data_IF_729746103910
#
_entry.id   IF_729746103910
#
_cell.length_a   1.000
_cell.length_b   1.000
_cell.length_c   1.000
_cell.angle_alpha   90.00
_cell.angle_beta   90.00
_cell.angle_gamma   90.00
#
_symmetry.space_group_name_H-M   'P 1'
#
loop_
_entity.id
_entity.type
_entity.pdbx_description
1 polymer ?
#
# COMPACT_ATOMS: atom_id res chain seq x y z
N UNK A 1 -33.25 1.04 -69.73
CA UNK A 1 -34.15 1.64 -69.23
C UNK A 1 -34.69 1.93 -68.04
N UNK A 2 -34.57 2.75 -66.91
CA UNK A 2 -34.64 2.92 -65.51
C UNK A 2 -33.40 2.54 -65.10
N UNK A 3 -32.71 3.42 -63.98
CA UNK A 3 -32.74 4.33 -63.67
C UNK A 3 -31.17 4.70 -62.92
N UNK A 4 -31.10 6.18 -62.35
CA UNK A 4 -30.60 6.92 -61.54
C UNK A 4 -30.03 6.11 -60.11
N UNK A 5 -28.60 6.25 -59.46
CA UNK A 5 -27.86 6.95 -59.09
C UNK A 5 -26.69 7.24 -57.77
N UNK A 6 -26.16 8.51 -58.30
CA UNK A 6 -24.51 8.26 -57.37
C UNK A 6 -25.56 9.02 -56.10
N UNK A 7 -24.78 8.85 -54.88
CA UNK A 7 -24.89 9.49 -54.05
C UNK A 7 -23.14 9.07 -53.07
N UNK A 8 -22.14 9.53 -53.14
CA UNK A 8 -21.10 9.59 -51.99
C UNK A 8 -21.14 10.58 -50.90
N UNK A 9 -21.14 9.98 -49.77
CA UNK A 9 -20.78 10.25 -48.31
C UNK A 9 -19.59 9.87 -47.68
N UNK A 10 -18.91 10.58 -47.91
CA UNK A 10 -18.18 11.94 -46.47
C UNK A 10 -18.16 11.25 -45.27
N UNK A 11 -16.73 11.12 -44.93
CA UNK A 11 -15.83 10.58 -43.98
C UNK A 11 -16.58 10.95 -42.76
N UNK A 12 -16.85 10.31 -41.77
CA UNK A 12 -16.99 10.55 -40.34
C UNK A 12 -15.27 9.83 -39.45
N UNK A 13 -14.90 11.33 -38.56
CA UNK A 13 -13.54 11.29 -38.32
C UNK A 13 -13.73 10.47 -36.55
N UNK A 14 -13.40 9.12 -36.70
CA UNK A 14 -14.00 8.58 -35.08
C UNK A 14 -12.88 9.32 -33.74
N UNK A 15 -13.68 9.60 -32.85
CA UNK A 15 -13.34 9.90 -31.70
C UNK A 15 -12.32 9.09 -30.99
N UNK A 16 -10.84 9.82 -30.55
CA UNK A 16 -9.81 9.21 -30.20
C UNK A 16 -10.63 8.29 -28.59
N UNK A 17 -10.09 7.54 -27.92
CA UNK A 17 -10.00 6.96 -26.63
C UNK A 17 -9.35 8.24 -26.38
N UNK A 18 -10.82 9.00 -25.08
CA UNK A 18 -10.14 9.76 -24.01
C UNK A 18 -9.79 8.73 -22.92
N UNK A 19 -8.79 9.12 -22.08
CA UNK A 19 -7.95 8.74 -21.06
C UNK A 19 -8.89 8.75 -20.09
N UNK A 20 -9.74 7.83 -19.67
CA UNK A 20 -9.81 7.39 -18.14
C UNK A 20 -9.06 7.47 -17.01
N UNK A 21 -8.88 8.46 -17.04
CA UNK A 21 -7.86 9.02 -15.40
C UNK A 21 -8.79 8.02 -14.15
N UNK A 22 -7.97 6.70 -13.96
CA UNK A 22 -8.28 5.83 -12.65
C UNK A 22 -8.24 6.25 -11.57
N UNK A 23 -9.23 7.03 -11.09
CA UNK A 23 -9.69 7.75 -10.27
C UNK A 23 -8.87 6.64 -8.63
N UNK A 24 -7.86 6.65 -8.04
CA UNK A 24 -7.27 5.61 -6.93
C UNK A 24 -8.45 5.82 -5.97
N UNK A 25 -9.38 5.14 -6.12
CA UNK A 25 -10.06 4.84 -4.47
C UNK A 25 -9.39 5.03 -3.68
N UNK A 26 -9.33 5.64 -3.17
CA UNK A 26 -8.27 5.81 -1.26
C UNK A 26 -8.71 4.80 -0.53
N UNK A 27 -8.03 3.92 -0.33
CA UNK A 27 -8.67 2.76 0.94
C UNK A 27 -9.54 3.47 2.03
N UNK A 28 -10.44 2.72 2.73
CA UNK A 28 -10.73 3.45 4.12
C UNK A 28 -10.30 3.98 5.08
N UNK A 29 -8.89 3.24 5.17
CA UNK A 29 -7.66 2.92 6.53
C UNK A 29 -7.08 4.50 6.13
N UNK A 30 -6.85 5.01 4.54
CA UNK A 30 -5.89 5.65 4.25
C UNK A 30 -6.72 6.66 4.69
N UNK A 31 -7.91 7.85 4.33
CA UNK A 31 -8.82 8.02 4.91
C UNK A 31 -8.67 8.48 6.11
N UNK A 32 -8.94 7.53 7.12
CA UNK A 32 -9.30 7.63 8.35
C UNK A 32 -7.47 8.16 9.23
N UNK A 33 -6.36 7.83 8.32
CA UNK A 33 -5.24 8.51 8.95
C UNK A 33 -4.78 9.56 8.73
N UNK A 34 -5.53 10.12 7.27
CA UNK A 34 -5.71 11.63 6.57
C UNK A 34 -6.44 12.39 7.44
N UNK A 35 -7.21 12.04 8.64
CA UNK A 35 -7.95 12.47 9.64
C UNK A 35 -7.12 12.63 10.71
N UNK A 36 -6.39 11.61 11.24
CA UNK A 36 -5.36 11.19 12.27
C UNK A 36 -4.25 12.89 11.90
N UNK A 37 -3.70 13.31 10.75
CA UNK A 37 -2.56 14.17 10.28
C UNK A 37 -2.98 15.04 10.28
N UNK A 38 -4.19 15.57 10.25
CA UNK A 38 -4.89 17.04 10.48
C UNK A 38 -4.75 17.79 11.40
N UNK A 39 -3.44 17.52 12.37
CA UNK A 39 -3.33 18.79 13.41
C UNK A 39 -2.23 19.75 12.97
N UNK A 40 -1.95 20.41 13.25
CA UNK A 40 -1.11 21.72 12.04
C UNK A 40 0.08 21.74 12.62
N UNK A 41 1.38 21.92 11.92
CA UNK A 41 2.44 21.92 11.74
C UNK A 41 3.47 22.58 12.48
N UNK A 42 4.81 22.01 12.41
CA UNK A 42 5.70 22.41 12.12
C UNK A 42 7.11 21.63 11.84
N UNK A 43 8.02 22.41 10.79
CA UNK A 43 8.54 21.90 9.81
C UNK A 43 9.99 21.18 10.23
N UNK A 44 11.16 20.28 9.88
CA UNK A 44 12.28 20.11 9.91
C UNK A 44 12.53 19.02 8.86
N UNK A 45 13.49 19.45 7.74
CA UNK A 45 13.99 18.31 6.68
C UNK A 45 15.21 17.95 7.52
N UNK A 46 15.87 16.53 7.79
CA UNK A 46 17.14 15.97 7.98
C UNK A 46 17.10 14.85 7.35
N UNK A 47 18.61 15.06 5.96
CA UNK A 47 18.94 14.02 5.34
C UNK A 47 19.61 12.80 6.34
N UNK A 48 19.17 11.40 5.71
CA UNK A 48 20.16 10.90 6.58
C UNK A 48 20.79 9.52 5.60
N UNK A 49 22.36 9.64 5.40
CA UNK A 49 22.86 8.97 4.05
C UNK A 49 24.06 7.90 4.50
N UNK A 50 24.12 7.35 5.35
CA UNK A 50 24.88 6.87 6.13
C UNK A 50 24.48 5.15 6.26
N UNK A 51 23.07 4.98 6.36
CA UNK A 51 22.03 3.34 6.72
C UNK A 51 22.61 3.23 5.33
N UNK A 52 22.89 3.26 4.21
CA UNK A 52 22.38 2.54 3.07
C UNK A 52 23.53 1.72 2.61
N UNK A 53 24.43 1.52 3.49
CA UNK A 53 25.70 1.18 2.69
C UNK A 53 26.14 -0.09 3.65
N UNK A 54 25.25 -0.91 4.20
CA UNK A 54 25.19 -2.83 5.68
C UNK A 54 23.76 -2.85 4.63
N UNK A 55 23.33 -3.02 3.74
CA UNK A 55 22.47 -3.87 3.18
C UNK A 55 22.68 -4.22 1.63
N UNK A 56 23.72 -5.27 1.57
CA UNK A 56 24.73 -5.65 0.83
C UNK A 56 24.23 -6.94 1.41
N UNK A 57 23.63 -7.78 0.57
CA UNK A 57 22.97 -9.13 0.24
C UNK A 57 22.27 -9.59 0.45
N UNK A 58 20.74 -8.99 0.86
CA UNK A 58 19.39 -9.44 0.94
C UNK A 58 18.72 -10.24 -0.10
N UNK A 59 18.34 -11.23 -0.79
CA UNK A 59 17.83 -11.73 -1.68
C UNK A 59 16.52 -12.06 -1.47
N UNK A 60 15.93 -10.56 -1.77
CA UNK A 60 14.29 -10.66 -1.43
C UNK A 60 13.73 -10.32 -0.03
N UNK A 61 13.25 -9.04 -0.13
CA UNK A 61 12.69 -8.92 0.96
C UNK A 61 10.96 -9.82 0.78
N UNK A 62 10.49 -10.39 2.37
CA UNK A 62 9.08 -11.02 2.26
C UNK A 62 8.76 -10.70 3.56
N UNK A 63 7.30 -10.92 3.78
CA UNK A 63 6.91 -10.95 5.05
C UNK A 63 6.35 -12.78 4.93
N UNK A 64 7.14 -13.07 6.11
CA UNK A 64 7.38 -14.87 5.80
C UNK A 64 5.99 -15.35 6.84
N UNK A 65 5.41 -16.56 6.20
CA UNK A 65 4.12 -17.24 7.00
C UNK A 65 4.68 -18.51 7.02
N UNK A 66 4.76 -18.96 8.86
CA UNK A 66 5.58 -19.95 9.29
C UNK A 66 4.41 -21.39 8.60
N UNK A 67 5.00 -22.36 7.83
CA UNK A 67 3.91 -23.61 7.08
C UNK A 67 3.44 -24.24 8.75
N UNK A 68 2.40 -24.79 7.72
CA UNK A 68 0.87 -25.55 8.82
C UNK A 68 1.90 -26.69 9.48
N UNK A 69 2.62 -27.07 8.98
CA UNK A 69 3.52 -28.68 9.63
C UNK A 69 4.34 -28.17 10.40
N UNK A 70 4.69 -27.23 10.84
CA UNK A 70 5.84 -26.70 11.44
C UNK A 70 5.17 -26.17 12.77
N UNK A 71 4.05 -25.66 12.41
CA UNK A 71 2.97 -25.06 13.80
C UNK A 71 2.35 -26.33 14.32
N UNK A 72 2.08 -27.44 13.68
CA UNK A 72 1.46 -28.63 14.01
C UNK A 72 2.71 -29.49 14.84
N UNK A 73 4.06 -29.74 14.55
CA UNK A 73 5.17 -30.50 14.92
C UNK A 73 5.50 -30.04 16.03
N UNK A 74 5.71 -28.39 16.34
CA UNK A 74 5.68 -27.62 17.47
C UNK A 74 4.48 -27.26 17.93
N UNK A 75 4.45 -26.39 19.25
CA UNK A 75 3.59 -24.99 19.67
C UNK A 75 2.91 -24.13 19.11
N UNK A 76 2.01 -24.52 18.30
CA UNK A 76 1.27 -23.41 17.54
C UNK A 76 1.15 -21.80 17.88
N UNK A 77 1.54 -21.82 19.16
CA UNK A 77 1.20 -20.75 20.11
C UNK A 77 2.80 -19.85 20.43
N UNK A 78 3.56 -20.47 19.47
CA UNK A 78 4.79 -19.72 19.82
C UNK A 78 4.92 -19.00 18.62
N UNK A 79 4.03 -19.39 17.27
CA UNK A 79 4.13 -18.15 16.14
C UNK A 79 2.90 -17.08 16.05
N UNK A 80 2.26 -17.34 17.15
CA UNK A 80 1.16 -16.73 17.52
C UNK A 80 1.51 -15.01 17.95
N UNK A 81 1.49 -14.12 17.25
CA UNK A 81 1.79 -12.86 18.07
C UNK A 81 0.82 -12.32 19.15
N UNK A 82 1.28 -12.20 20.09
CA UNK A 82 0.70 -12.18 21.89
C UNK A 82 0.11 -10.12 21.94
N UNK A 83 1.07 -9.25 21.36
CA UNK A 83 1.20 -8.35 22.16
C UNK A 83 0.53 -7.78 20.67
N UNK A 84 1.37 -7.26 19.60
CA UNK A 84 1.39 -6.75 18.56
C UNK A 84 1.67 -7.50 17.20
N UNK A 85 1.24 -7.32 15.91
CA UNK A 85 1.82 -8.41 14.84
C UNK A 85 1.83 -6.32 13.66
N UNK A 86 3.13 -6.88 13.02
CA UNK A 86 3.38 -6.10 12.00
C UNK A 86 3.14 -7.14 10.98
N UNK A 87 2.25 -6.31 9.82
CA UNK A 87 2.35 -6.99 8.70
C UNK A 87 0.66 -7.74 8.35
N UNK A 88 0.23 -8.04 7.49
CA UNK A 88 -1.21 -8.76 7.20
C UNK A 88 -1.72 -9.92 8.13
N UNK A 89 -0.82 -10.70 8.43
CA UNK A 89 -1.33 -11.96 8.65
C UNK A 89 -2.39 -12.38 9.67
N UNK A 90 -2.21 -11.58 10.62
CA UNK A 90 -2.39 -11.64 11.69
C UNK A 90 -3.16 -9.74 12.06
N UNK A 91 -3.85 -9.11 11.31
CA UNK A 91 -4.59 -8.19 10.70
C UNK A 91 -5.83 -8.66 12.09
N UNK A 92 -6.40 -8.05 12.54
CA UNK A 92 -7.94 -7.44 13.17
C UNK A 92 -8.19 -8.80 13.93
N UNK A 93 -7.45 -9.72 14.14
CA UNK A 93 -7.32 -10.74 15.84
C UNK A 93 -7.54 -9.88 17.12
N UNK A 94 -8.65 -10.29 17.73
CA UNK A 94 -8.95 -9.59 19.33
C UNK A 94 -8.16 -9.10 19.87
N UNK A 95 -7.21 -10.10 20.11
CA UNK A 95 -6.46 -10.08 21.06
C UNK A 95 -4.99 -8.84 20.39
N UNK A 96 -5.17 -8.22 19.96
CA UNK A 96 -4.29 -7.86 19.01
C UNK A 96 -4.80 -6.07 18.62
N UNK A 97 -6.01 -6.38 18.55
CA UNK A 97 -6.90 -4.33 18.46
C UNK A 97 -6.08 -3.60 19.50
N UNK A 98 -6.05 -3.77 20.64
CA UNK A 98 -5.18 -2.80 21.36
C UNK A 98 -4.02 -2.12 21.06
N UNK A 99 -3.48 -2.82 19.74
CA UNK A 99 -2.24 -2.25 20.03
C UNK A 99 -2.79 -1.52 18.53
N UNK A 100 -3.91 -1.44 17.78
CA UNK A 100 -3.82 -1.34 16.52
C UNK A 100 -3.88 0.59 16.31
N UNK A 101 -4.23 0.96 17.76
CA UNK A 101 -4.21 2.21 17.78
C UNK A 101 -2.70 2.74 18.34
N UNK A 102 -2.03 2.21 18.41
CA UNK A 102 -0.11 2.34 18.53
C UNK A 102 -0.11 2.21 17.44
N UNK A 103 -0.25 1.48 16.56
CA UNK A 103 0.46 1.24 15.24
C UNK A 103 0.24 2.26 14.52
N UNK A 104 -1.27 2.83 14.29
CA UNK A 104 -1.83 4.27 14.01
C UNK A 104 -0.90 5.21 14.15
N UNK A 105 -0.96 5.59 15.65
CA UNK A 105 0.05 6.75 16.19
C UNK A 105 1.35 6.99 15.39
N UNK A 106 2.00 5.48 15.34
CA UNK A 106 3.18 5.45 14.75
C UNK A 106 3.37 5.71 13.61
N UNK A 107 2.83 5.52 12.83
CA UNK A 107 3.01 5.77 11.06
C UNK A 107 2.14 7.17 11.05
N UNK A 108 1.56 7.77 11.87
CA UNK A 108 1.09 9.30 12.03
C UNK A 108 2.59 10.52 12.45
N UNK A 109 2.88 9.90 13.40
CA UNK A 109 4.90 10.48 13.75
C UNK A 109 5.39 10.24 12.56
N UNK A 110 5.89 8.92 12.15
CA UNK A 110 6.30 8.71 10.95
C UNK A 110 6.25 9.71 10.02
N UNK A 111 5.07 10.00 9.05
CA UNK A 111 4.69 10.43 8.16
C UNK A 111 4.76 12.03 8.65
N UNK A 112 4.42 12.68 9.92
CA UNK A 112 4.43 13.90 10.48
C UNK A 112 5.97 14.28 10.26
N UNK A 113 6.96 13.79 11.02
CA UNK A 113 8.17 13.91 10.84
C UNK A 113 9.27 13.80 9.25
N UNK A 114 8.78 13.45 8.56
CA UNK A 114 8.84 12.70 6.86
C UNK A 114 8.56 14.11 6.47
N UNK A 115 8.18 14.68 6.84
CA UNK A 115 7.57 16.01 6.13
C UNK A 115 6.88 15.73 4.40
N UNK A 116 6.79 14.07 4.54
CA UNK A 116 6.01 13.55 2.97
C UNK A 116 4.63 13.27 3.04
N UNK A 117 3.35 13.57 2.01
CA UNK A 117 2.62 12.91 2.40
C UNK A 117 1.87 11.30 2.51
N UNK A 118 1.21 10.80 3.31
CA UNK A 118 0.79 9.66 3.64
C UNK A 118 0.67 9.01 2.22
N UNK A 119 0.30 9.44 1.44
CA UNK A 119 0.13 8.74 -0.16
C UNK A 119 1.26 8.26 -0.57
N UNK A 120 2.49 8.63 -0.54
CA UNK A 120 3.67 8.34 -0.93
C UNK A 120 4.60 7.25 0.04
N UNK A 121 3.75 6.98 0.93
CA UNK A 121 4.48 5.65 1.72
C UNK A 121 3.43 4.75 1.25
N UNK A 122 1.82 5.07 1.30
CA UNK A 122 0.95 3.78 0.85
C UNK A 122 1.40 3.29 -0.61
N UNK A 123 1.54 4.44 -1.71
CA UNK A 123 1.99 3.71 -2.72
C UNK A 123 2.77 2.98 -2.88
N UNK A 124 3.94 3.25 -1.95
CA UNK A 124 6.04 2.43 -1.67
C UNK A 124 5.53 1.16 -1.36
N UNK A 125 4.67 1.12 -0.70
CA UNK A 125 4.28 -0.15 0.03
C UNK A 125 3.47 -1.23 -0.72
N UNK A 126 2.75 -0.38 -1.54
CA UNK A 126 1.80 -1.07 -2.30
C UNK A 126 2.30 -1.36 -3.75
N UNK A 127 3.83 -1.09 -4.30
CA UNK A 127 4.54 -1.61 -5.09
C UNK A 127 4.98 -2.69 -5.17
N UNK A 128 5.34 -2.68 -3.65
CA UNK A 128 6.30 -4.19 -3.18
C UNK A 128 5.66 -4.96 -2.24
N UNK A 129 4.63 -5.09 -2.23
CA UNK A 129 3.37 -5.75 -1.13
C UNK A 129 2.86 -6.96 -1.82
N UNK A 130 2.72 -7.27 -3.13
CA UNK A 130 2.61 -8.53 -3.72
C UNK A 130 3.66 -9.17 -3.64
N UNK A 131 4.96 -8.70 -4.07
CA UNK A 131 6.47 -9.76 -3.75
C UNK A 131 6.65 -9.95 -2.72
N UNK A 132 6.33 -9.20 -1.48
CA UNK A 132 6.67 -9.57 -0.44
C UNK A 132 5.96 -10.79 0.38
N UNK A 133 4.71 -10.87 -0.32
CA UNK A 133 4.00 -11.69 0.06
C UNK A 133 4.07 -12.98 -0.30
N UNK A 134 4.57 -13.02 -1.53
CA UNK A 134 4.61 -14.28 -2.09
C UNK A 134 6.28 -14.82 -2.07
N UNK A 135 7.06 -13.74 -1.85
CA UNK A 135 8.46 -14.39 -1.71
C UNK A 135 9.00 -15.93 -0.56
#
# INVERSE_FOLDING_TARGET
MEEAGAAKAKGAEAPSPTTTAMASTSSSWVVEMEKLLGVSEGGGSGQSSVVAQMVRQQEGHSIYRVPEYIKDMANRKAYEPQLVSLGPFHYGEPQLLPMEVHKRRAVAHMVNRSGKPLQKFVSAVEEISEQLRNA
#
